data_IF_962499424307
#
_entry.id   IF_962499424307
#
_cell.length_a   1.000
_cell.length_b   1.000
_cell.length_c   1.000
_cell.angle_alpha   90.00
_cell.angle_beta   90.00
_cell.angle_gamma   90.00
#
_symmetry.space_group_name_H-M   'P 1'
#
loop_
_entity.id
_entity.type
_entity.pdbx_description
1 polymer ?
#
# COMPACT_ATOMS: atom_id res chain seq x y z
N UNK A 1 -15.78 -22.63 2.90
CA UNK A 1 -15.86 -22.69 4.35
C UNK A 1 -14.70 -21.94 4.55
N UNK A 2 -15.19 -21.02 5.94
CA UNK A 2 -14.63 -20.15 6.38
C UNK A 2 -13.55 -21.06 7.97
N UNK A 3 -12.65 -20.13 7.95
CA UNK A 3 -12.40 -20.77 9.01
C UNK A 3 -12.58 -20.11 10.32
N UNK A 4 -12.67 -20.07 11.75
CA UNK A 4 -12.94 -19.82 13.16
C UNK A 4 -12.67 -18.48 13.02
N UNK A 5 -13.55 -18.14 13.83
CA UNK A 5 -13.33 -16.72 14.20
C UNK A 5 -12.01 -16.33 15.24
N UNK A 6 -11.60 -15.58 14.91
CA UNK A 6 -10.34 -15.00 15.66
C UNK A 6 -9.58 -13.91 15.19
N UNK A 7 -9.33 -13.18 16.56
CA UNK A 7 -8.18 -12.30 16.60
C UNK A 7 -7.22 -12.06 15.66
N UNK A 8 -6.35 -13.10 15.64
CA UNK A 8 -5.18 -13.45 15.02
C UNK A 8 -5.90 -13.39 13.06
N UNK A 9 -6.96 -13.43 13.45
CA UNK A 9 -7.53 -13.70 11.90
C UNK A 9 -8.19 -12.22 11.09
N UNK A 10 -8.32 -11.81 12.08
CA UNK A 10 -8.59 -10.08 11.65
C UNK A 10 -7.48 -9.87 11.56
N UNK A 11 -6.64 -9.38 13.01
CA UNK A 11 -5.40 -8.82 12.50
C UNK A 11 -4.74 -8.96 10.94
N UNK A 12 -4.21 -10.48 10.32
CA UNK A 12 -4.23 -10.94 8.97
C UNK A 12 -5.09 -10.23 8.08
N UNK A 13 -5.99 -10.49 8.13
CA UNK A 13 -6.90 -9.47 7.42
C UNK A 13 -6.86 -7.98 7.19
N UNK A 14 -7.26 -7.55 8.24
CA UNK A 14 -6.86 -5.69 8.57
C UNK A 14 -5.28 -5.46 7.38
N UNK A 15 -4.39 -6.96 8.19
CA UNK A 15 -2.39 -6.82 6.95
C UNK A 15 -3.13 -6.42 5.74
N UNK A 16 -4.06 -7.33 5.13
CA UNK A 16 -4.02 -7.28 3.96
C UNK A 16 -4.94 -6.47 3.31
N UNK A 17 -5.48 -5.91 4.04
CA UNK A 17 -6.72 -4.28 3.71
C UNK A 17 -5.41 -3.49 3.73
N UNK A 18 -4.64 -3.31 4.54
CA UNK A 18 -3.40 -1.81 4.90
C UNK A 18 -2.81 -1.90 3.22
N UNK A 19 -2.19 -3.27 3.09
CA UNK A 19 -1.14 -3.77 1.68
C UNK A 19 -2.33 -3.59 0.20
N UNK A 20 -3.09 -3.67 0.37
CA UNK A 20 -4.37 -3.49 -0.46
C UNK A 20 -4.57 -1.84 -0.62
N UNK A 21 -4.50 -0.93 0.47
CA UNK A 21 -4.80 0.04 0.40
C UNK A 21 -3.31 1.13 0.13
N UNK A 22 -2.22 0.25 0.15
CA UNK A 22 -0.92 1.06 0.15
C UNK A 22 -0.72 0.96 -1.25
N UNK A 23 -1.22 -0.44 -1.85
CA UNK A 23 -0.45 -0.46 -3.49
C UNK A 23 -1.51 -0.63 -4.05
N UNK A 24 -3.03 -0.59 -4.30
CA UNK A 24 -4.11 -0.08 -4.76
C UNK A 24 -4.44 -1.19 -6.04
N UNK A 25 -3.94 -2.05 -5.33
CA UNK A 25 -3.56 -4.30 -6.10
C UNK A 25 -4.95 -4.87 -5.12
N UNK A 26 -5.78 -5.24 -5.79
CA UNK A 26 -6.69 -6.58 -5.11
C UNK A 26 -5.85 -7.74 -4.73
N UNK A 27 -6.57 -8.10 -3.43
CA UNK A 27 -6.01 -9.29 -2.91
C UNK A 27 -5.65 -10.72 -4.29
N UNK A 28 -7.07 -10.56 -4.75
CA UNK A 28 -7.76 -11.45 -5.90
C UNK A 28 -7.46 -10.79 -7.22
N UNK A 29 -6.08 -10.37 -7.58
CA UNK A 29 -6.09 -9.24 -8.84
C UNK A 29 -5.43 -10.89 -9.73
N UNK A 30 -5.86 -11.01 -11.00
CA UNK A 30 -5.45 -11.94 -12.03
C UNK A 30 -3.81 -11.68 -11.82
N UNK A 31 -2.76 -10.93 -11.40
CA UNK A 31 -1.63 -10.60 -11.52
C UNK A 31 -0.87 -11.72 -10.73
N UNK A 32 -1.50 -12.13 -9.69
CA UNK A 32 -1.68 -13.09 -8.19
C UNK A 32 -1.85 -14.73 -8.66
N UNK A 33 -1.69 -15.29 -9.75
CA UNK A 33 -1.42 -16.54 -9.76
C UNK A 33 -0.23 -17.17 -9.88
N UNK A 34 -0.83 -18.67 -9.46
CA UNK A 34 0.66 -19.86 -9.46
C UNK A 34 1.03 -19.56 -7.84
N UNK A 35 0.24 -19.40 -7.12
CA UNK A 35 0.70 -19.31 -5.81
C UNK A 35 1.13 -17.63 -5.64
N UNK A 36 0.97 -17.31 -6.32
CA UNK A 36 1.70 -15.43 -5.68
C UNK A 36 0.43 -15.19 -4.74
N UNK A 37 0.62 -13.74 -4.31
CA UNK A 37 -0.42 -12.97 -3.65
C UNK A 37 0.07 -12.52 -3.09
N UNK A 38 -0.60 -10.68 -2.54
CA UNK A 38 -0.30 -9.12 -2.24
C UNK A 38 0.50 -9.80 -1.28
N UNK A 39 0.41 -10.51 -0.21
CA UNK A 39 1.69 -10.19 0.81
C UNK A 39 3.12 -10.63 0.42
N UNK A 40 3.12 -11.76 -0.36
CA UNK A 40 4.02 -11.84 -0.89
C UNK A 40 5.03 -10.85 -2.16
N UNK A 41 4.40 -10.60 -2.77
CA UNK A 41 4.46 -9.37 -3.90
C UNK A 41 5.10 -8.43 -3.05
N UNK A 42 4.46 -7.93 -1.90
CA UNK A 42 5.20 -6.86 -0.98
C UNK A 42 6.25 -7.23 -0.48
N UNK A 43 6.20 -8.28 0.35
CA UNK A 43 7.67 -9.15 0.94
C UNK A 43 8.73 -9.32 0.20
N UNK A 44 8.82 -9.71 -1.45
CA UNK A 44 10.00 -9.74 -2.17
C UNK A 44 10.12 -8.56 -2.57
N UNK A 45 9.63 -7.39 -2.10
CA UNK A 45 9.69 -5.54 -2.58
C UNK A 45 10.18 -5.28 -1.06
N UNK A 46 10.31 -5.30 -0.47
CA UNK A 46 11.08 -4.85 0.92
C UNK A 46 12.50 -5.07 1.13
N UNK A 47 13.18 -4.10 1.80
CA UNK A 47 12.75 -2.52 1.85
C UNK A 47 12.73 -1.55 0.49
N UNK A 48 13.85 -2.38 -0.43
CA UNK A 48 14.76 -1.39 -1.67
C UNK A 48 13.34 -0.60 -2.38
N UNK A 49 12.39 -1.52 -2.78
CA UNK A 49 11.40 -1.43 -4.09
C UNK A 49 10.68 -1.29 -3.43
N UNK A 50 10.09 -0.74 -2.40
CA UNK A 50 8.80 0.01 -1.80
C UNK A 50 8.29 0.73 -2.30
N UNK A 51 8.68 1.88 -2.57
CA UNK A 51 8.05 2.69 -3.58
C UNK A 51 7.60 2.72 -4.96
N UNK A 52 8.29 1.57 -5.51
CA UNK A 52 8.25 1.25 -7.00
C UNK A 52 6.57 0.15 -6.87
N UNK A 53 6.14 -0.08 -5.71
CA UNK A 53 5.06 -0.80 -5.65
C UNK A 53 3.52 -0.05 -4.73
N UNK A 54 4.06 1.14 -4.20
CA UNK A 54 2.58 2.05 -3.86
C UNK A 54 1.87 2.31 -5.10
N UNK A 55 0.77 2.52 -4.57
CA UNK A 55 -0.13 3.79 -5.18
C UNK A 55 0.14 4.76 -5.46
N UNK A 56 0.62 4.80 -6.89
CA UNK A 56 0.96 6.66 -7.28
C UNK A 56 0.29 7.67 -6.53
N UNK A 57 -0.86 7.37 -6.21
CA UNK A 57 -2.15 7.90 -5.11
C UNK A 57 -1.74 8.42 -4.01
N UNK A 58 -1.11 7.43 -3.69
CA UNK A 58 -0.62 6.83 -2.05
C UNK A 58 0.76 8.13 -2.16
N UNK A 59 1.40 7.85 -3.15
CA UNK A 59 3.06 8.48 -3.00
C UNK A 59 2.63 10.18 -2.93
N UNK A 60 2.86 10.34 -2.20
CA UNK A 60 3.25 12.16 -2.27
C UNK A 60 3.51 12.93 -3.06
N UNK A 61 3.08 13.68 -3.62
CA UNK A 61 3.55 14.37 -4.88
C UNK A 61 5.44 14.97 -4.89
N UNK A 62 5.18 15.19 -3.62
CA UNK A 62 6.86 15.85 -3.06
C UNK A 62 7.45 14.22 -2.66
N UNK A 63 6.81 12.79 -2.79
CA UNK A 63 8.52 12.18 -2.86
C UNK A 63 8.57 11.57 -4.36
N UNK A 64 8.00 12.11 -5.41
CA UNK A 64 8.89 11.79 -6.95
C UNK A 64 10.11 12.76 -6.94
N UNK A 65 10.28 13.48 -5.84
CA UNK A 65 11.71 14.62 -5.74
C UNK A 65 12.57 14.33 -5.21
N UNK A 66 12.95 13.31 -4.90
CA UNK A 66 14.06 12.74 -4.39
C UNK A 66 15.31 12.07 -5.42
N UNK A 67 14.85 12.15 -6.95
CA UNK A 67 16.02 11.99 -7.64
C UNK A 67 15.69 13.41 -8.53
N UNK A 68 16.42 14.05 -8.23
CA UNK A 68 17.09 15.92 -8.88
C UNK A 68 15.78 16.38 -8.09
N UNK A 69 16.43 17.92 -7.67
CA UNK A 69 16.76 19.66 -7.47
C UNK A 69 15.74 19.77 -6.12
N UNK A 70 16.69 19.77 -5.56
CA UNK A 70 16.90 21.27 -4.37
C UNK A 70 15.81 22.16 -4.73
N UNK A 71 14.49 22.53 -4.15
CA UNK A 71 13.93 23.96 -3.80
C UNK A 71 12.69 23.90 -2.63
N UNK A 72 12.74 24.29 -1.72
CA UNK A 72 11.70 24.73 -0.53
C UNK A 72 10.13 24.93 -1.12
N UNK A 73 9.63 24.66 -0.54
CA UNK A 73 8.23 24.82 -0.11
C UNK A 73 7.39 23.73 0.97
N UNK A 74 7.24 23.89 2.31
CA UNK A 74 6.19 23.43 3.12
C UNK A 74 5.11 23.37 2.73
N UNK A 75 4.47 22.39 2.19
CA UNK A 75 3.06 22.38 1.45
C UNK A 75 2.59 21.50 2.56
N UNK A 76 1.40 21.95 3.79
CA UNK A 76 0.77 20.64 4.32
C UNK A 76 -0.29 20.61 2.97
N UNK A 77 -0.78 19.15 2.64
CA UNK A 77 -1.43 18.90 2.02
C UNK A 77 -2.83 19.36 2.74
N UNK A 78 -4.21 19.63 2.24
CA UNK A 78 -5.21 19.92 3.07
C UNK A 78 -5.48 18.61 2.78
N UNK A 79 -5.80 17.75 3.67
CA UNK A 79 -7.11 16.83 4.70
C UNK A 79 -8.34 17.58 3.89
N UNK A 80 -8.88 17.20 2.68
CA UNK A 80 -10.53 17.43 2.82
C UNK A 80 -11.28 16.18 3.61
N UNK A 81 -11.58 16.98 4.61
CA UNK A 81 -11.80 15.96 6.02
C UNK A 81 -13.34 15.65 5.77
N UNK A 82 -13.52 13.99 4.95
CA UNK A 82 -14.64 13.54 4.56
C UNK A 82 -14.98 12.80 6.06
N UNK A 83 -15.28 13.77 6.65
CA UNK A 83 -16.33 13.35 8.10
C UNK A 83 -17.79 13.95 7.42
N UNK A 84 -18.75 13.31 7.63
CA UNK A 84 -20.14 13.78 7.11
C UNK A 84 -20.69 14.58 8.52
#
# INVERSE_FOLDING_TARGET
MGSEVSTCGDMYSFGILMLEMLTGKRPTDEAFEDGQNLHNFVATSFPDNLIKILDPHVVSRDAEVAIEDENNQNFIPSVDECLV
#
